data_IF_528575659787
#
_entry.id   IF_528575659787
#
_cell.length_a   1.000
_cell.length_b   1.000
_cell.length_c   1.000
_cell.angle_alpha   90.00
_cell.angle_beta   90.00
_cell.angle_gamma   90.00
#
_symmetry.space_group_name_H-M   'P 1'
#
loop_
_entity.id
_entity.type
_entity.pdbx_description
1 polymer ?
#
# COMPACT_ATOMS: atom_id res chain seq x y z
N UNK A 1 0.40 -6.60 -20.21
CA UNK A 1 -0.61 -7.46 -18.95
C UNK A 1 -1.29 -6.27 -17.76
N UNK A 2 -2.47 -6.22 -17.33
CA UNK A 2 -3.28 -5.32 -16.85
C UNK A 2 -2.46 -5.11 -15.57
N UNK A 3 -1.65 -4.15 -15.03
CA UNK A 3 -1.30 -3.17 -13.80
C UNK A 3 -2.34 -3.35 -12.89
N UNK A 4 -3.02 -4.50 -11.78
CA UNK A 4 -3.46 -4.25 -11.08
C UNK A 4 -3.14 -3.20 -10.00
N UNK A 5 -4.15 -2.23 -10.00
CA UNK A 5 -3.84 -0.68 -9.22
C UNK A 5 -4.73 -0.97 -7.92
N UNK A 6 -4.85 -2.49 -7.46
CA UNK A 6 -5.30 -2.37 -6.09
C UNK A 6 -4.02 -2.94 -5.35
N UNK A 7 -2.78 -3.02 -5.98
CA UNK A 7 -1.70 -3.85 -5.69
C UNK A 7 -0.69 -3.08 -4.97
N UNK A 8 -0.16 -2.56 -3.99
CA UNK A 8 1.69 -1.23 -3.36
C UNK A 8 2.19 -2.67 -2.38
N UNK A 9 3.32 -2.36 -2.72
CA UNK A 9 4.20 -2.95 -1.50
C UNK A 9 4.77 -2.18 -0.62
N UNK A 10 4.66 -2.50 0.77
CA UNK A 10 6.16 -1.56 1.47
C UNK A 10 7.84 -3.33 1.52
N UNK A 11 9.15 -2.19 0.91
CA UNK A 11 10.10 -2.57 0.95
C UNK A 11 10.44 -2.74 2.95
N UNK A 12 11.37 -3.87 3.22
CA UNK A 12 11.05 -4.03 4.52
C UNK A 12 13.30 -4.36 4.62
N UNK A 13 14.31 -3.29 4.78
CA UNK A 13 15.57 -3.65 5.52
C UNK A 13 15.77 -4.32 6.44
N UNK A 14 15.97 -5.90 6.37
CA UNK A 14 16.44 -6.48 7.54
C UNK A 14 18.10 -6.70 7.63
N UNK A 15 18.15 -6.75 9.23
CA UNK A 15 19.93 -6.75 9.30
C UNK A 15 19.99 -7.52 10.31
N UNK A 16 20.82 -8.15 10.19
CA UNK A 16 22.34 -8.71 11.32
C UNK A 16 23.34 -8.13 10.92
N UNK A 17 24.24 -7.40 12.29
CA UNK A 17 25.30 -7.10 12.51
C UNK A 17 26.54 -7.36 11.07
N UNK A 18 26.48 -8.23 10.51
CA UNK A 18 27.46 -8.45 9.27
C UNK A 18 26.47 -9.01 8.05
N UNK A 19 25.30 -8.87 7.99
CA UNK A 19 24.57 -8.86 6.93
C UNK A 19 23.22 -8.28 6.69
N UNK A 20 22.34 -7.60 5.32
CA UNK A 20 21.58 -7.13 5.23
C UNK A 20 20.81 -7.54 4.07
N UNK A 21 19.01 -7.71 4.16
CA UNK A 21 18.48 -8.21 3.10
C UNK A 21 17.06 -7.35 3.02
N UNK A 22 16.55 -7.37 1.63
CA UNK A 22 14.97 -6.37 1.40
C UNK A 22 14.12 -7.51 1.05
N UNK A 23 12.98 -7.38 1.33
CA UNK A 23 11.63 -7.87 1.22
C UNK A 23 10.31 -7.18 0.67
N UNK A 24 9.79 -7.75 -0.10
CA UNK A 24 8.87 -6.57 -0.43
C UNK A 24 7.43 -7.55 0.42
N UNK A 25 6.70 -6.67 0.87
CA UNK A 25 5.53 -7.29 1.68
C UNK A 25 4.10 -6.73 0.30
N UNK A 26 3.36 -7.28 -0.03
CA UNK A 26 2.46 -6.97 -0.64
C UNK A 26 0.96 -6.48 0.04
N UNK A 27 0.19 -5.56 -0.17
CA UNK A 27 -1.10 -4.70 0.02
C UNK A 27 -1.82 -4.63 -0.84
N UNK A 28 -2.57 -5.27 -0.91
CA UNK A 28 -4.35 -5.70 -1.53
C UNK A 28 -5.39 -4.65 -0.88
N UNK A 29 -5.61 -3.68 -2.35
CA UNK A 29 -6.79 -3.09 -1.30
C UNK A 29 -7.96 -3.48 -1.95
N UNK A 30 -8.97 -4.16 -0.76
CA UNK A 30 -10.56 -4.58 -1.46
C UNK A 30 -11.41 -3.59 -1.94
N UNK A 31 -10.93 -2.41 -2.05
CA UNK A 31 -11.96 -1.42 -2.78
C UNK A 31 -13.22 -0.74 -1.44
N UNK A 32 -13.00 -1.23 -0.44
CA UNK A 32 -13.88 -0.90 0.76
C UNK A 32 -14.40 0.60 1.09
N UNK A 33 -14.00 1.18 0.06
CA UNK A 33 -14.34 2.80 0.40
C UNK A 33 -14.06 3.45 1.73
N UNK A 34 -13.29 2.93 2.29
CA UNK A 34 -12.94 3.78 4.00
C UNK A 34 -12.02 4.73 4.09
N UNK A 35 -11.15 4.87 3.47
CA UNK A 35 -10.01 5.94 2.96
C UNK A 35 -10.87 6.99 2.13
N UNK A 36 -12.05 6.83 1.34
CA UNK A 36 -13.02 7.97 0.70
C UNK A 36 -14.06 8.70 1.90
N UNK A 37 -14.42 7.40 2.58
CA UNK A 37 -15.53 7.85 3.97
C UNK A 37 -15.17 8.38 5.17
N UNK A 38 -14.06 8.19 5.50
CA UNK A 38 -13.56 8.61 6.64
C UNK A 38 -12.11 9.47 6.41
N UNK A 39 -11.40 9.43 6.01
CA UNK A 39 -9.95 9.27 5.60
C UNK A 39 -9.47 10.99 5.84
N UNK A 40 -8.58 11.35 6.18
CA UNK A 40 -7.99 12.41 5.77
C UNK A 40 -6.92 12.67 5.15
N UNK A 41 -7.10 12.96 3.82
CA UNK A 41 -5.92 13.04 2.41
C UNK A 41 -4.54 13.76 3.44
N UNK A 42 -3.51 13.32 3.17
CA UNK A 42 -2.28 14.07 3.61
C UNK A 42 -2.29 15.47 3.59
N UNK A 43 -1.52 16.36 4.28
CA UNK A 43 -2.02 17.79 4.69
C UNK A 43 -0.86 17.89 3.27
N UNK A 44 -0.08 17.68 2.70
CA UNK A 44 0.77 17.57 1.80
C UNK A 44 1.03 16.62 0.27
N UNK A 45 0.39 17.76 -0.29
CA UNK A 45 -0.26 17.36 -1.96
C UNK A 45 0.69 17.45 -2.79
N UNK A 46 1.72 18.59 -2.33
CA UNK A 46 2.53 19.36 -3.21
C UNK A 46 3.78 18.47 -4.06
N UNK A 47 3.74 17.13 -4.27
CA UNK A 47 5.19 16.34 -4.76
C UNK A 47 4.64 15.50 -5.60
N UNK A 48 3.31 14.62 -5.43
CA UNK A 48 2.90 13.60 -6.34
C UNK A 48 2.10 14.03 -7.59
N UNK A 49 2.70 13.56 -8.90
CA UNK A 49 1.91 13.75 -10.16
C UNK A 49 0.52 13.04 -9.94
N UNK A 50 -0.34 13.23 -9.97
CA UNK A 50 -1.57 13.03 -10.03
C UNK A 50 -1.23 12.72 -12.16
N UNK A 51 -2.12 11.23 -11.90
CA UNK A 51 -1.98 10.86 -13.10
C UNK A 51 -2.99 11.82 -13.75
N UNK A 52 -2.81 11.60 -15.04
CA UNK A 52 -3.37 12.63 -15.49
C UNK A 52 -4.71 12.03 -15.42
N UNK A 53 -5.85 11.69 -14.65
CA UNK A 53 -7.07 11.84 -15.16
C UNK A 53 -7.45 12.66 -16.16
N UNK A 54 -7.93 12.18 -17.25
CA UNK A 54 -7.85 12.84 -19.21
C UNK A 54 -9.26 13.88 -18.37
N UNK A 55 -8.84 15.46 -17.95
CA UNK A 55 -9.32 16.25 -17.59
C UNK A 55 -8.92 17.78 -18.95
N UNK A 56 -9.91 17.78 -19.81
CA UNK A 56 -9.10 19.06 -20.99
C UNK A 56 -8.51 20.28 -20.05
N UNK A 57 -7.27 20.55 -20.56
CA UNK A 57 -6.42 21.41 -20.33
C UNK A 57 -6.81 22.83 -19.63
N UNK A 58 -7.33 23.12 -18.45
CA UNK A 58 -7.08 24.00 -17.45
C UNK A 58 -6.17 23.20 -16.23
N UNK A 59 -5.09 22.45 -16.26
CA UNK A 59 -4.48 21.32 -15.17
C UNK A 59 -3.97 22.26 -14.11
N UNK A 60 -3.87 23.57 -13.80
CA UNK A 60 -3.37 23.95 -12.23
C UNK A 60 -4.59 24.39 -11.41
N UNK A 61 -5.29 25.24 -11.76
CA UNK A 61 -6.32 25.89 -10.87
C UNK A 61 -7.15 24.89 -10.94
N UNK A 62 -8.08 24.06 -11.76
CA UNK A 62 -8.75 23.12 -11.17
C UNK A 62 -8.59 21.58 -10.41
N UNK A 63 -7.16 21.94 -10.81
CA UNK A 63 -6.46 20.54 -9.79
C UNK A 63 -6.18 21.19 -8.10
N UNK A 64 -5.65 22.13 -8.13
CA UNK A 64 -5.69 22.48 -7.09
C UNK A 64 -7.28 23.18 -6.19
N UNK A 65 -8.54 23.14 -7.11
CA UNK A 65 -9.42 23.23 -6.08
C UNK A 65 -9.97 22.09 -6.04
N UNK A 66 -10.12 20.60 -7.01
CA UNK A 66 -10.34 19.54 -6.76
C UNK A 66 -9.51 18.91 -5.58
N UNK A 67 -8.00 19.18 -5.68
CA UNK A 67 -7.34 18.82 -4.03
C UNK A 67 -7.91 19.61 -3.15
N UNK A 68 -8.05 20.99 -3.14
CA UNK A 68 -9.07 21.50 -1.76
C UNK A 68 -10.33 20.60 -1.53
N UNK A 69 -11.26 20.30 -2.56
CA UNK A 69 -12.40 19.86 -2.34
C UNK A 69 -12.45 18.63 -1.78
N UNK A 70 -11.00 17.71 -2.47
CA UNK A 70 -11.16 16.13 -1.93
C UNK A 70 -10.20 16.11 -0.17
N UNK A 71 -9.50 17.15 0.31
CA UNK A 71 -9.19 17.87 1.59
C UNK A 71 -10.22 18.24 2.83
N UNK A 72 -11.06 19.03 1.84
CA UNK A 72 -12.38 19.44 2.77
C UNK A 72 -13.67 18.69 2.71
N UNK A 73 -14.01 18.07 1.80
CA UNK A 73 -15.40 17.03 1.88
C UNK A 73 -15.01 15.89 2.50
N UNK A 74 -16.14 15.63 3.35
CA UNK A 74 -16.75 14.20 3.86
C UNK A 74 -17.99 13.96 4.10
N UNK A 75 -18.79 12.66 3.76
CA UNK A 75 -17.00 11.89 3.07
C UNK A 75 -16.45 12.37 1.62
N UNK A 76 -15.66 11.78 1.23
CA UNK A 76 -15.00 12.39 -0.30
C UNK A 76 -16.11 12.80 -1.29
N UNK A 77 -15.86 13.74 -2.25
CA UNK A 77 -16.74 13.38 -3.27
C UNK A 77 -16.77 12.59 -4.59
N UNK A 78 -15.87 11.63 -4.34
CA UNK A 78 -15.51 10.65 -5.02
C UNK A 78 -15.80 9.21 -4.65
N UNK A 79 -16.44 9.50 -2.69
CA UNK A 79 -16.92 8.36 -2.33
C UNK A 79 -18.41 7.69 -2.83
N UNK A 80 -18.90 7.04 -3.50
CA UNK A 80 -20.25 6.66 -4.20
C UNK A 80 -20.37 5.22 -4.38
N UNK A 81 -21.86 4.55 -3.72
CA UNK A 81 -22.26 3.31 -3.65
C UNK A 81 -20.94 2.65 -2.68
N UNK A 82 -20.50 2.51 -1.60
CA UNK A 82 -19.35 1.97 -0.97
C UNK A 82 -18.57 1.90 -1.38
N UNK A 83 -17.56 2.37 -2.62
CA UNK A 83 -16.32 2.25 -2.89
C UNK A 83 -16.12 4.11 -3.34
N UNK A 84 -14.76 3.98 -4.01
CA UNK A 84 -14.45 5.34 -4.93
C UNK A 84 -14.93 4.76 -6.49
N UNK A 85 -15.74 6.12 -6.85
CA UNK A 85 -15.76 5.65 -8.34
C UNK A 85 -14.46 6.11 -9.33
N UNK A 86 -13.69 6.71 -8.71
CA UNK A 86 -12.06 7.14 -9.47
C UNK A 86 -10.87 5.66 -9.17
N UNK A 87 -11.63 4.66 -8.97
CA UNK A 87 -10.50 3.38 -8.17
C UNK A 87 -9.35 3.14 -9.14
N UNK A 88 -9.20 3.24 -10.56
CA UNK A 88 -8.69 3.00 -11.51
C UNK A 88 -7.60 4.22 -11.43
N UNK A 89 -8.51 5.36 -11.50
CA UNK A 89 -7.45 6.45 -11.56
C UNK A 89 -6.91 7.12 -10.21
N UNK A 90 -7.16 6.62 -9.49
CA UNK A 90 -7.06 7.20 -8.33
C UNK A 90 -5.60 7.67 -7.61
N UNK A 91 -5.71 9.24 -7.44
CA UNK A 91 -4.17 9.47 -7.38
C UNK A 91 -3.28 8.82 -6.15
N UNK A 92 -1.83 8.91 -6.52
CA UNK A 92 -0.75 8.32 -5.64
C UNK A 92 -1.14 8.50 -4.36
N UNK A 93 -1.74 9.76 -3.64
CA UNK A 93 -1.50 9.88 -2.38
C UNK A 93 -2.65 8.91 -1.67
N UNK A 94 -4.11 9.00 -2.75
CA UNK A 94 -5.26 8.15 -2.35
C UNK A 94 -5.08 6.61 -2.23
N UNK A 95 -3.44 6.20 -3.08
CA UNK A 95 -3.41 4.87 -3.09
C UNK A 95 -2.95 4.31 -1.86
N UNK A 96 -1.63 5.49 -1.35
CA UNK A 96 -0.75 5.26 -0.22
C UNK A 96 -1.57 5.52 1.03
N UNK A 97 -2.32 5.94 1.23
CA UNK A 97 -3.07 6.22 2.47
C UNK A 97 -3.48 5.35 3.34
N UNK A 98 -3.78 3.95 2.98
CA UNK A 98 -4.14 2.99 3.93
C UNK A 98 -2.60 2.34 4.69
N UNK A 99 -1.33 2.42 4.08
CA UNK A 99 -0.20 2.54 4.20
C UNK A 99 0.32 3.31 5.09
N UNK A 100 0.07 4.41 5.22
CA UNK A 100 0.71 6.01 5.84
C UNK A 100 -0.07 6.40 6.82
N UNK A 101 -1.56 6.16 6.76
CA UNK A 101 -2.23 6.99 7.60
C UNK A 101 -3.50 5.03 7.84
N UNK A 102 -3.27 4.51 9.06
CA UNK A 102 -3.83 3.54 9.85
C UNK A 102 -5.27 4.22 10.15
N UNK A 103 -6.78 4.15 9.50
CA UNK A 103 -7.87 4.42 10.54
C UNK A 103 -7.83 3.30 11.44
N UNK A 104 -8.64 3.73 12.40
CA UNK A 104 -8.77 2.91 13.63
C UNK A 104 -10.37 3.39 14.41
N UNK A 105 -11.52 2.68 14.79
CA UNK A 105 -12.09 2.60 15.38
C UNK A 105 -11.69 3.03 16.56
N UNK A 106 -12.41 4.16 16.92
CA UNK A 106 -11.86 5.13 18.40
C UNK A 106 -12.24 4.56 19.38
N UNK A 107 -13.03 3.38 19.98
CA UNK A 107 -13.50 2.42 20.87
C UNK A 107 -12.31 1.27 20.99
N UNK A 108 -12.79 0.65 20.08
CA UNK A 108 -11.51 -0.54 19.73
C UNK A 108 -10.10 -0.65 19.77
N UNK A 109 -9.95 0.42 19.12
CA UNK A 109 -8.85 0.55 18.36
C UNK A 109 -8.76 0.02 16.58
N UNK A 110 -9.76 -0.91 16.62
CA UNK A 110 -9.83 -1.98 15.30
C UNK A 110 -9.55 -1.21 14.08
N UNK A 111 -8.37 -1.78 13.70
CA UNK A 111 -8.51 -1.13 11.83
C UNK A 111 -9.72 -1.48 11.00
N UNK A 112 -10.21 0.13 10.06
CA UNK A 112 -11.14 -0.19 9.72
C UNK A 112 -11.01 -0.59 8.31
N UNK A 113 -10.00 -0.56 7.50
CA UNK A 113 -9.48 -0.93 6.25
C UNK A 113 -9.24 -2.63 5.90
N UNK A 114 -10.03 -3.57 5.83
CA UNK A 114 -9.50 -4.76 5.34
C UNK A 114 -7.84 -4.83 4.51
N UNK A 115 -8.00 -4.47 3.98
CA UNK A 115 -7.06 -4.85 2.94
C UNK A 115 -5.69 -4.57 3.84
N UNK A 116 -5.97 -3.31 4.72
CA UNK A 116 -4.78 -2.90 5.89
C UNK A 116 -4.55 -3.81 7.02
N UNK A 117 -5.71 -3.91 7.39
CA UNK A 117 -5.87 -5.27 8.50
C UNK A 117 -4.97 -6.38 7.83
N UNK A 118 -5.43 -7.22 6.72
CA UNK A 118 -4.77 -8.27 6.19
C UNK A 118 -3.17 -7.66 5.89
N UNK A 119 -3.10 -6.61 5.51
CA UNK A 119 -1.45 -6.54 5.27
C UNK A 119 -0.61 -6.28 6.77
N UNK A 120 -1.27 -6.08 7.47
CA UNK A 120 -0.81 -5.83 8.98
C UNK A 120 -0.63 -7.47 9.96
N UNK A 121 -0.82 -8.31 9.43
CA UNK A 121 -1.17 -9.46 10.05
C UNK A 121 -0.12 -10.28 8.97
N UNK A 122 0.16 -10.20 7.70
CA UNK A 122 1.69 -10.35 6.92
C UNK A 122 2.72 -9.88 7.70
N UNK A 123 2.43 -8.81 7.41
CA UNK A 123 3.48 -7.75 7.92
C UNK A 123 4.25 -8.46 9.48
N UNK A 124 3.31 -7.99 10.04
CA UNK A 124 3.62 -8.72 11.87
C UNK A 124 4.25 -10.27 11.69
N UNK A 125 3.51 -10.96 10.89
CA UNK A 125 3.92 -12.46 10.89
C UNK A 125 5.54 -12.72 10.06
N UNK A 126 5.83 -11.75 9.65
CA UNK A 126 7.16 -11.71 8.94
C UNK A 126 8.13 -10.93 9.72
N UNK A 127 7.92 -9.52 9.88
CA UNK A 127 8.97 -8.87 10.94
C UNK A 127 9.07 -9.48 12.03
N UNK A 128 7.85 -9.84 13.01
CA UNK A 128 8.34 -10.00 14.55
C UNK A 128 9.28 -10.97 14.42
N UNK A 129 10.13 -11.67 14.01
CA UNK A 129 11.24 -12.90 14.37
C UNK A 129 12.43 -12.32 13.48
N UNK A 130 12.13 -11.17 13.01
CA UNK A 130 13.31 -10.09 12.52
C UNK A 130 13.89 -8.80 13.05
N UNK A 131 15.33 -8.54 13.14
CA UNK A 131 15.58 -6.95 13.41
C UNK A 131 15.61 -6.44 12.29
N UNK A 132 14.30 -5.26 12.25
CA UNK A 132 13.99 -3.97 10.79
C UNK A 132 14.53 -2.98 11.02
N UNK A 133 15.10 -2.80 10.28
CA UNK A 133 15.79 -1.13 10.63
C UNK A 133 15.51 -0.06 9.76
N UNK A 134 15.09 -0.29 8.69
CA UNK A 134 14.78 0.35 7.71
C UNK A 134 13.22 0.12 6.75
N UNK A 135 12.70 0.59 6.79
CA UNK A 135 10.84 0.44 6.43
C UNK A 135 10.46 1.46 5.22
N UNK A 136 10.57 1.30 4.03
CA UNK A 136 9.71 1.71 2.79
C UNK A 136 8.65 1.70 2.20
N UNK A 137 7.51 2.53 1.86
CA UNK A 137 6.66 2.45 1.36
C UNK A 137 6.98 2.59 -0.27
N UNK A 138 6.94 2.10 -1.24
CA UNK A 138 6.94 2.33 -2.93
C UNK A 138 5.07 1.81 -3.53
N UNK A 139 5.37 2.32 -4.58
CA UNK A 139 3.93 1.90 -5.21
C UNK A 139 4.68 2.00 -6.86
N UNK A 140 5.46 0.93 -7.03
CA UNK A 140 6.08 0.63 -8.66
C UNK A 140 5.26 -0.67 -9.02
N UNK A 141 4.85 -0.55 -10.58
CA UNK A 141 4.48 -1.67 -11.07
C UNK A 141 5.11 -2.93 -10.87
N UNK A 142 4.66 -3.96 -10.54
CA UNK A 142 5.59 -5.35 -10.13
C UNK A 142 6.48 -5.38 -11.21
N UNK A 143 6.65 -5.22 -11.84
CA UNK A 143 7.14 -5.69 -13.28
C UNK A 143 8.65 -5.20 -12.79
N UNK A 144 8.70 -4.25 -12.40
CA UNK A 144 10.11 -3.17 -12.49
C UNK A 144 10.67 -3.21 -10.86
N UNK A 145 10.22 -4.56 -9.90
CA UNK A 145 10.72 -4.18 -8.41
C UNK A 145 12.18 -5.48 -8.70
N UNK A 146 13.15 -4.65 -8.34
CA UNK A 146 14.24 -5.26 -7.82
C UNK A 146 14.93 -5.27 -6.00
N UNK A 147 15.07 -5.99 -5.42
CA UNK A 147 15.40 -5.70 -4.07
C UNK A 147 17.13 -5.47 -4.08
N UNK A 148 17.49 -4.95 -3.76
CA UNK A 148 18.67 -4.34 -3.32
C UNK A 148 19.67 -5.07 -2.62
N UNK A 149 18.89 -5.77 -2.02
CA UNK A 149 19.82 -6.69 -1.36
C UNK A 149 19.09 -7.86 -1.08
N UNK A 150 19.04 -9.00 -2.35
CA UNK A 150 18.39 -9.92 -1.83
C UNK A 150 18.39 -10.82 -1.03
N UNK A 151 17.46 -11.72 -0.09
CA UNK A 151 18.20 -12.99 0.48
C UNK A 151 18.66 -13.98 0.16
N UNK A 152 19.37 -14.55 1.19
CA UNK A 152 20.36 -15.66 0.83
C UNK A 152 19.26 -17.23 1.13
N UNK A 153 19.38 -18.16 0.20
CA UNK A 153 18.27 -19.27 0.16
C UNK A 153 17.96 -19.73 1.73
N UNK A 154 18.50 -19.53 2.72
CA UNK A 154 18.23 -19.77 3.83
C UNK A 154 17.02 -18.74 4.38
N UNK A 155 18.17 -17.44 4.14
CA UNK A 155 16.70 -16.70 4.48
C UNK A 155 14.96 -16.23 4.15
N UNK A 156 15.39 -16.65 3.14
CA UNK A 156 14.26 -17.03 1.60
C UNK A 156 13.39 -17.50 2.80
N UNK A 157 13.73 -18.64 2.74
CA UNK A 157 12.96 -20.12 3.16
C UNK A 157 12.70 -19.64 4.68
N UNK A 158 12.88 -18.91 5.65
CA UNK A 158 12.45 -18.57 6.97
C UNK A 158 11.40 -17.56 6.39
N UNK A 159 11.86 -16.12 5.88
CA UNK A 159 10.96 -15.68 5.05
C UNK A 159 9.57 -16.01 4.43
N UNK A 160 9.84 -17.08 4.18
CA UNK A 160 8.55 -18.00 3.31
C UNK A 160 8.03 -18.76 4.20
N UNK A 161 8.38 -19.70 5.28
CA UNK A 161 7.37 -19.71 6.39
C UNK A 161 6.94 -19.03 7.62
N UNK A 162 7.50 -18.18 7.51
CA UNK A 162 7.01 -16.44 8.54
C UNK A 162 5.86 -16.39 8.02
N UNK A 163 5.83 -16.02 6.10
CA UNK A 163 4.95 -15.40 5.35
C UNK A 163 3.60 -16.54 5.69
N UNK A 164 4.23 -17.86 5.48
CA UNK A 164 2.66 -19.02 5.29
C UNK A 164 1.75 -19.29 6.94
N UNK A 165 2.56 -18.47 8.03
CA UNK A 165 2.10 -18.36 9.09
C UNK A 165 0.84 -17.68 9.43
N UNK A 166 0.54 -16.48 8.29
CA UNK A 166 0.12 -15.40 8.13
C UNK A 166 -1.54 -16.22 7.27
N UNK A 167 -1.24 -17.75 7.03
CA UNK A 167 -2.12 -18.42 6.37
C UNK A 167 -2.68 -17.54 4.85
N UNK A 168 -2.05 -17.36 3.93
CA UNK A 168 -2.30 -16.49 2.52
C UNK A 168 -2.46 -17.70 1.64
N UNK A 169 -4.10 -16.75 0.97
CA UNK A 169 -4.99 -17.09 0.22
C UNK A 169 -4.12 -17.22 -1.20
N UNK A 170 -4.12 -17.76 -2.13
CA UNK A 170 -3.62 -18.17 -3.47
C UNK A 170 -2.95 -16.56 -4.20
N UNK A 171 -3.90 -15.86 -4.24
CA UNK A 171 -3.48 -14.84 -4.82
C UNK A 171 -2.58 -13.50 -4.26
N UNK A 172 -2.39 -13.44 -2.65
CA UNK A 172 -1.36 -13.29 -1.98
C UNK A 172 -0.40 -14.06 -2.08
N UNK A 173 -0.06 -15.49 -2.12
CA UNK A 173 0.63 -16.28 -2.37
C UNK A 173 1.58 -16.22 -3.69
N UNK A 174 0.97 -16.15 -4.71
CA UNK A 174 1.71 -15.69 -6.51
C UNK A 174 1.82 -14.15 -6.00
N UNK A 175 1.31 -13.27 -5.63
CA UNK A 175 1.65 -11.77 -5.87
C UNK A 175 3.29 -11.46 -4.72
N UNK A 176 3.26 -12.61 -3.58
CA UNK A 176 4.28 -12.40 -2.97
C UNK A 176 5.39 -13.08 -3.33
N UNK A 177 5.62 -14.16 -3.97
CA UNK A 177 6.54 -14.77 -4.67
C UNK A 177 6.60 -14.28 -5.82
N UNK A 178 6.10 -13.69 -6.68
CA UNK A 178 6.08 -12.38 -7.78
C UNK A 178 7.16 -10.93 -7.50
N UNK A 179 6.99 -10.53 -6.66
CA UNK A 179 7.54 -9.07 -5.91
C UNK A 179 8.53 -9.40 -5.59
N UNK A 180 8.86 -10.88 -5.13
CA UNK A 180 10.37 -11.32 -4.46
C UNK A 180 11.17 -11.87 -5.07
N UNK A 181 11.06 -12.24 -6.77
CA UNK A 181 11.65 -13.22 -7.04
C UNK A 181 12.71 -12.58 -7.00
N UNK A 182 13.89 -13.55 -6.95
CA UNK A 182 15.43 -13.52 -6.51
C UNK A 182 15.70 -14.34 -7.73
#
# INVERSE_FOLDING_TARGET
MLIDNRILYNTYTFGLKNSKYTINIPFICHQCGRCCKWGYPPPKINETPLHPIRYPNNKNKLLKEMIHKLMTSKPCFFYEDNSCKIYPYRPNICRYYPLDKVEREPKTNKILCPGRTRFDEIETSITQQHDVYVKETHHKKIENINTEYPPTKKQWNEIVKSFYRSNPNETETKIFLQINKT
#
